data_IF_297027958328
#
_entry.id   IF_297027958328
#
_cell.length_a   1.000
_cell.length_b   1.000
_cell.length_c   1.000
_cell.angle_alpha   90.00
_cell.angle_beta   90.00
_cell.angle_gamma   90.00
#
_symmetry.space_group_name_H-M   'P 1'
#
loop_
_entity.id
_entity.type
_entity.pdbx_description
1 polymer ?
#
# COMPACT_ATOMS: atom_id res chain seq x y z
N UNK A 1 -10.56 14.91 -8.46
CA UNK A 1 -9.39 14.59 -8.88
C UNK A 1 -10.04 13.84 -10.09
N UNK A 2 -9.71 13.76 -11.21
CA UNK A 2 -9.93 12.99 -12.76
C UNK A 2 -8.60 11.81 -12.25
N UNK A 3 -8.85 10.25 -12.79
CA UNK A 3 -8.57 9.24 -12.20
C UNK A 3 -8.30 8.70 -14.15
N UNK A 4 -7.27 8.94 -14.69
CA UNK A 4 -7.31 8.11 -16.19
C UNK A 4 -6.83 6.82 -16.47
N UNK A 5 -6.31 6.41 -15.53
CA UNK A 5 -6.46 4.85 -14.83
C UNK A 5 -6.31 4.63 -13.68
N UNK A 6 -7.47 3.83 -13.06
CA UNK A 6 -8.02 3.54 -11.82
C UNK A 6 -7.57 1.72 -11.96
N UNK A 7 -6.77 1.41 -12.44
CA UNK A 7 -6.02 -0.33 -11.39
C UNK A 7 -4.56 -0.23 -12.58
N UNK A 8 -4.21 0.09 -13.45
CA UNK A 8 -2.45 -0.29 -13.50
C UNK A 8 -2.81 -0.87 -14.55
N UNK A 9 -3.55 -1.66 -14.76
CA UNK A 9 -2.94 -3.01 -15.93
C UNK A 9 -3.29 -2.37 -17.38
N UNK A 10 -2.28 -2.77 -18.08
CA UNK A 10 -2.53 -2.85 -19.71
C UNK A 10 -4.04 -2.81 -19.84
N UNK A 11 -4.17 -1.99 -21.23
CA UNK A 11 -6.19 -2.40 -22.04
C UNK A 11 -5.99 -3.75 -22.33
N UNK A 12 -6.94 -4.50 -21.93
CA UNK A 12 -7.02 -5.86 -22.91
C UNK A 12 -7.28 -5.30 -23.87
N UNK A 13 -7.05 -6.94 -25.15
CA UNK A 13 -7.25 -6.70 -26.70
C UNK A 13 -7.92 -8.00 -26.56
N UNK A 14 -8.56 -8.03 -27.27
CA UNK A 14 -9.05 -9.44 -28.52
C UNK A 14 -9.27 -9.48 -30.02
N UNK A 15 -9.45 -10.34 -30.73
CA UNK A 15 -9.76 -10.53 -32.04
C UNK A 15 -10.94 -11.32 -32.08
N UNK A 16 -11.83 -10.02 -33.13
CA UNK A 16 -13.34 -10.10 -33.07
C UNK A 16 -13.49 -11.51 -34.37
N UNK A 17 -14.54 -12.59 -34.05
CA UNK A 17 -15.02 -13.47 -34.44
C UNK A 17 -16.00 -13.10 -35.97
N UNK A 18 -16.73 -12.58 -35.04
CA UNK A 18 -18.48 -12.29 -35.37
C UNK A 18 -19.10 -11.29 -34.69
N UNK A 19 -19.48 -10.10 -35.71
CA UNK A 19 -20.69 -9.10 -35.18
C UNK A 19 -21.96 -9.32 -35.66
N UNK A 20 -23.53 -9.44 -34.60
CA UNK A 20 -23.90 -9.52 -35.26
C UNK A 20 -24.62 -7.76 -35.35
N UNK A 21 -26.32 -7.65 -36.00
CA UNK A 21 -26.98 -6.67 -36.41
C UNK A 21 -27.63 -7.03 -35.35
N UNK A 22 -28.11 -5.90 -34.54
CA UNK A 22 -29.20 -5.95 -33.22
C UNK A 22 -29.23 -4.86 -32.38
N UNK A 23 -30.34 -5.10 -31.31
CA UNK A 23 -29.68 -3.80 -30.67
C UNK A 23 -30.70 -4.91 -28.98
N UNK A 24 -29.29 -5.21 -28.22
CA UNK A 24 -27.67 -5.28 -28.87
C UNK A 24 -27.09 -5.54 -29.81
N UNK A 25 -26.23 -4.98 -30.12
CA UNK A 25 -25.40 -5.86 -31.01
C UNK A 25 -24.25 -6.51 -29.91
N UNK A 26 -24.45 -7.99 -30.87
CA UNK A 26 -23.45 -8.71 -29.49
C UNK A 26 -22.10 -9.08 -30.62
N UNK A 27 -21.00 -9.33 -29.53
CA UNK A 27 -19.72 -9.09 -30.42
C UNK A 27 -19.01 -10.61 -30.01
N UNK A 28 -18.79 -11.57 -30.91
CA UNK A 28 -17.89 -12.83 -30.36
C UNK A 28 -16.63 -12.74 -31.15
N UNK A 29 -15.96 -12.85 -29.78
CA UNK A 29 -14.14 -13.07 -29.99
C UNK A 29 -13.91 -14.55 -30.67
N UNK A 30 -12.56 -15.06 -30.96
CA UNK A 30 -11.96 -15.99 -31.37
C UNK A 30 -11.93 -16.93 -29.91
N UNK A 31 -12.80 -18.52 -30.36
CA UNK A 31 -13.08 -19.33 -29.38
C UNK A 31 -11.12 -19.50 -28.74
N UNK A 32 -10.01 -19.52 -28.74
CA UNK A 32 -8.73 -19.78 -28.39
C UNK A 32 -8.54 -18.70 -27.29
N UNK A 33 -9.00 -17.59 -27.47
CA UNK A 33 -8.71 -16.64 -26.59
C UNK A 33 -9.89 -16.14 -25.88
N UNK A 34 -10.49 -16.30 -24.51
CA UNK A 34 -11.18 -15.22 -23.71
C UNK A 34 -10.61 -13.71 -23.40
N UNK A 35 -11.73 -13.07 -23.39
CA UNK A 35 -11.38 -11.69 -23.69
C UNK A 35 -11.13 -11.19 -22.54
N UNK A 36 -11.87 -11.28 -21.26
CA UNK A 36 -10.99 -10.89 -19.97
C UNK A 36 -11.75 -9.56 -19.65
N UNK A 37 -12.71 -8.67 -20.42
CA UNK A 37 -13.20 -7.76 -20.45
C UNK A 37 -14.40 -8.25 -18.94
N UNK A 38 -15.03 -6.85 -18.18
CA UNK A 38 -15.96 -7.07 -17.50
C UNK A 38 -17.57 -5.51 -17.95
N UNK A 39 -18.44 -6.20 -17.22
CA UNK A 39 -19.64 -5.21 -17.67
C UNK A 39 -19.17 -3.96 -17.19
N UNK A 40 -19.70 -2.97 -17.69
CA UNK A 40 -19.17 -1.70 -18.06
C UNK A 40 -18.18 -1.36 -18.34
N UNK A 41 -17.16 -2.32 -19.04
CA UNK A 41 -15.78 -1.58 -19.99
C UNK A 41 -16.17 -0.97 -20.53
N UNK A 42 -15.21 -0.19 -21.26
CA UNK A 42 -15.55 0.61 -23.00
C UNK A 42 -14.46 0.04 -23.79
N UNK A 43 -14.99 -0.35 -24.81
CA UNK A 43 -13.83 -0.56 -26.02
C UNK A 43 -13.87 0.10 -27.30
N UNK A 44 -12.96 -0.09 -27.54
CA UNK A 44 -12.99 0.48 -29.45
C UNK A 44 -12.59 -0.39 -30.61
N UNK A 45 -12.94 -0.63 -31.95
CA UNK A 45 -12.74 -1.29 -32.96
C UNK A 45 -11.91 -0.68 -33.89
N UNK A 46 -11.12 -1.74 -34.44
CA UNK A 46 -10.28 -1.31 -35.47
C UNK A 46 -10.49 -2.84 -36.07
N UNK A 47 -10.19 -2.26 -37.79
CA UNK A 47 -9.96 -3.68 -38.83
C UNK A 47 -11.27 -4.17 -38.96
N UNK A 48 -12.43 -3.85 -38.65
CA UNK A 48 -13.25 -4.45 -38.50
C UNK A 48 -14.37 -4.31 -40.39
N UNK A 49 -14.01 -5.51 -41.23
CA UNK A 49 -14.60 -5.51 -42.32
C UNK A 49 -16.45 -5.72 -42.74
N UNK A 50 -16.40 -5.10 -43.65
CA UNK A 50 -18.51 -4.71 -43.74
C UNK A 50 -18.91 -4.12 -42.55
N UNK A 51 -18.53 -3.83 -41.49
CA UNK A 51 -19.21 -2.63 -40.28
C UNK A 51 -18.42 -1.84 -40.05
N UNK A 52 -18.05 -0.79 -41.27
CA UNK A 52 -16.87 -0.16 -41.09
C UNK A 52 -17.39 0.86 -39.76
N UNK A 53 -18.75 1.34 -39.47
CA UNK A 53 -19.04 1.89 -38.72
C UNK A 53 -18.27 2.12 -37.24
N UNK A 54 -18.12 0.64 -37.12
CA UNK A 54 -17.28 0.65 -35.30
C UNK A 54 -16.24 1.32 -35.52
N UNK A 55 -15.24 0.55 -36.69
CA UNK A 55 -13.90 1.31 -36.49
C UNK A 55 -13.66 3.03 -37.17
N UNK A 56 -14.99 3.39 -37.11
CA UNK A 56 -14.81 5.01 -36.45
C UNK A 56 -15.83 5.22 -35.35
N UNK A 57 -16.50 5.00 -34.59
CA UNK A 57 -17.16 5.19 -33.08
C UNK A 57 -16.11 5.42 -32.55
N UNK A 58 -16.57 5.96 -31.28
CA UNK A 58 -15.71 6.52 -30.43
C UNK A 58 -16.01 4.84 -29.01
N UNK A 59 -15.45 5.26 -27.83
CA UNK A 59 -15.60 4.11 -27.03
C UNK A 59 -16.98 3.56 -26.39
N UNK A 60 -17.09 2.25 -26.60
CA UNK A 60 -18.40 2.19 -26.31
C UNK A 60 -18.85 1.08 -25.09
N UNK A 61 -19.56 1.21 -23.97
CA UNK A 61 -20.15 0.84 -23.12
C UNK A 61 -20.20 -0.90 -23.35
N UNK A 62 -20.08 -1.75 -22.48
CA UNK A 62 -20.10 -3.15 -23.24
C UNK A 62 -20.76 -3.92 -21.71
N UNK A 63 -21.72 -4.70 -22.27
CA UNK A 63 -22.16 -5.86 -20.98
C UNK A 63 -21.74 -7.14 -21.48
N UNK A 64 -21.05 -7.92 -20.64
CA UNK A 64 -20.54 -9.26 -20.47
C UNK A 64 -21.47 -10.10 -20.68
N UNK A 65 -21.52 -10.88 -21.86
CA UNK A 65 -22.38 -11.80 -22.28
C UNK A 65 -21.84 -13.57 -21.91
N UNK A 66 -20.62 -13.67 -21.79
CA UNK A 66 -20.04 -15.21 -21.73
C UNK A 66 -18.35 -15.17 -21.87
N UNK A 67 -17.55 -15.86 -21.44
CA UNK A 67 -16.57 -15.82 -21.99
C UNK A 67 -15.55 -15.32 -22.99
N UNK A 68 -16.30 -15.37 -24.03
CA UNK A 68 -16.06 -15.16 -25.21
C UNK A 68 -16.79 -13.97 -26.43
N UNK A 69 -18.10 -13.49 -25.19
CA UNK A 69 -19.37 -12.71 -26.05
C UNK A 69 -19.62 -11.66 -25.51
N UNK A 70 -19.61 -10.86 -25.55
CA UNK A 70 -20.10 -9.38 -25.58
C UNK A 70 -20.98 -8.67 -26.27
N UNK A 71 -22.28 -7.80 -25.16
CA UNK A 71 -22.98 -6.88 -26.62
C UNK A 71 -22.40 -5.69 -25.89
N UNK A 72 -22.53 -4.53 -27.01
CA UNK A 72 -22.31 -3.85 -27.55
C UNK A 72 -23.76 -2.33 -27.50
N UNK A 73 -23.72 -1.58 -27.99
CA UNK A 73 -25.18 -0.71 -28.54
C UNK A 73 -25.86 -1.29 -29.77
N UNK A 74 -26.66 0.19 -30.27
CA UNK A 74 -27.43 -0.81 -31.35
C UNK A 74 -26.79 -0.19 -32.66
N UNK A 75 -26.46 -2.10 -33.29
CA UNK A 75 -25.77 -2.05 -34.67
C UNK A 75 -26.87 -2.35 -35.72
N UNK A 76 -28.19 -1.95 -35.29
CA UNK A 76 -28.98 -2.43 -36.61
C UNK A 76 -28.99 -1.19 -37.69
N UNK A 77 -28.43 -0.40 -37.80
CA UNK A 77 -28.09 0.77 -38.54
C UNK A 77 -26.85 0.35 -39.25
N UNK A 78 -25.94 -0.40 -39.27
CA UNK A 78 -25.00 -0.79 -39.58
C UNK A 78 -24.75 -1.44 -40.76
N UNK A 79 -23.19 -1.16 -41.48
CA UNK A 79 -23.13 -2.25 -42.65
C UNK A 79 -23.38 -4.15 -41.93
N UNK A 80 -23.28 -4.86 -43.01
CA UNK A 80 -22.98 -6.32 -42.68
C UNK A 80 -21.10 -6.85 -42.46
N UNK A 81 -21.41 -7.26 -41.18
CA UNK A 81 -20.13 -7.84 -40.87
C UNK A 81 -19.51 -8.85 -41.65
N UNK A 82 -18.21 -9.02 -42.47
CA UNK A 82 -18.10 -9.62 -43.30
C UNK A 82 -16.75 -10.40 -42.58
N UNK A 83 -15.70 -9.73 -41.76
CA UNK A 83 -14.51 -10.61 -41.27
C UNK A 83 -13.48 -9.71 -40.53
N UNK A 84 -12.88 -10.06 -39.64
CA UNK A 84 -11.67 -9.54 -39.00
C UNK A 84 -11.87 -8.74 -38.10
N UNK A 85 -11.20 -8.03 -37.45
CA UNK A 85 -11.53 -6.49 -36.21
C UNK A 85 -10.67 -7.09 -35.03
N UNK A 86 -9.97 -6.11 -34.53
CA UNK A 86 -9.59 -6.03 -32.89
C UNK A 86 -10.01 -5.71 -32.50
N UNK A 87 -10.93 -5.69 -30.97
CA UNK A 87 -11.76 -5.13 -29.86
C UNK A 87 -10.56 -4.36 -29.00
N UNK A 88 -10.34 -3.45 -28.50
CA UNK A 88 -9.23 -2.87 -27.08
C UNK A 88 -9.96 -1.99 -26.43
N UNK A 89 -9.61 -2.32 -25.17
CA UNK A 89 -10.22 -1.81 -23.96
C UNK A 89 -10.08 -0.35 -23.60
N UNK A 90 -10.77 1.01 -23.54
CA UNK A 90 -10.38 2.36 -23.32
C UNK A 90 -10.33 2.29 -21.77
N UNK A 91 -9.54 2.52 -21.29
CA UNK A 91 -9.55 3.00 -19.63
C UNK A 91 -10.37 4.61 -19.63
N UNK A 92 -11.62 4.74 -19.41
CA UNK A 92 -12.64 5.76 -19.27
C UNK A 92 -12.29 6.63 -17.95
N UNK A 93 -11.68 8.00 -18.12
CA UNK A 93 -11.76 8.99 -16.44
C UNK A 93 -12.56 8.79 -15.69
N UNK A 94 -11.81 8.72 -14.49
CA UNK A 94 -12.92 8.49 -13.36
C UNK A 94 -13.29 9.79 -12.50
N UNK A 95 -14.15 10.04 -11.93
CA UNK A 95 -14.09 12.02 -11.25
C UNK A 95 -14.09 10.95 -9.93
N UNK A 96 -13.23 11.27 -9.15
CA UNK A 96 -13.41 10.80 -7.38
C UNK A 96 -13.29 12.41 -6.83
N UNK A 97 -14.61 12.25 -6.14
CA UNK A 97 -15.04 13.78 -4.88
C UNK A 97 -14.33 13.41 -3.63
N UNK A 98 -13.45 13.92 -2.97
CA UNK A 98 -12.63 14.07 -2.08
C UNK A 98 -13.68 14.96 -0.87
N UNK A 99 -14.17 14.55 0.09
CA UNK A 99 -14.41 15.46 1.50
C UNK A 99 -13.09 16.29 2.13
N UNK A 100 -14.16 17.36 2.56
CA UNK A 100 -12.53 18.13 3.29
C UNK A 100 -12.45 17.18 4.58
N UNK A 101 -11.20 17.45 4.99
CA UNK A 101 -10.52 16.82 6.14
C UNK A 101 -11.76 16.80 7.43
N UNK A 102 -11.99 18.28 7.91
CA UNK A 102 -13.00 17.87 8.72
C UNK A 102 -14.40 17.25 8.62
N UNK A 103 -14.66 16.93 7.77
CA UNK A 103 -15.80 16.63 6.76
C UNK A 103 -16.31 15.27 7.01
N UNK A 104 -14.16 14.59 6.45
CA UNK A 104 -14.12 13.45 6.67
C UNK A 104 -14.11 12.86 8.19
N UNK A 105 -13.84 13.43 8.91
CA UNK A 105 -13.42 13.34 10.02
C UNK A 105 -14.78 12.86 10.86
N UNK A 106 -15.73 13.47 10.72
CA UNK A 106 -17.01 13.25 10.90
C UNK A 106 -18.01 12.29 10.31
N UNK A 107 -17.51 11.88 9.44
CA UNK A 107 -18.34 10.87 8.33
C UNK A 107 -17.01 10.46 7.44
N UNK A 108 -15.87 9.42 8.23
CA UNK A 108 -15.07 8.56 7.63
C UNK A 108 -15.48 7.77 6.55
N UNK A 109 -14.42 7.47 4.97
CA UNK A 109 -14.79 6.74 4.11
C UNK A 109 -13.21 5.73 4.75
N UNK A 110 -13.76 4.51 4.67
CA UNK A 110 -12.17 3.68 5.77
C UNK A 110 -12.09 2.22 4.49
N UNK A 111 -10.45 2.72 3.89
CA UNK A 111 -10.37 1.32 3.32
C UNK A 111 -9.53 0.65 4.56
N UNK A 112 -9.91 -1.25 4.21
CA UNK A 112 -9.84 -1.62 4.94
C UNK A 112 -8.44 -2.07 4.87
N UNK A 113 -7.21 -2.57 5.22
CA UNK A 113 -5.86 -3.00 5.23
C UNK A 113 -5.90 -4.30 5.47
N UNK A 114 -6.54 -4.98 6.35
CA UNK A 114 -6.54 -6.35 6.61
C UNK A 114 -7.78 -7.18 6.92
N UNK A 115 -8.56 -7.88 6.16
CA UNK A 115 -9.84 -8.20 6.36
C UNK A 115 -10.04 -9.01 7.63
N UNK A 116 -9.10 -9.68 8.45
CA UNK A 116 -9.33 -10.58 9.84
C UNK A 116 -9.76 -9.55 10.53
N UNK A 117 -9.15 -8.05 10.77
CA UNK A 117 -9.45 -6.69 11.24
C UNK A 117 -10.30 -5.87 10.96
N UNK A 118 -11.49 -6.31 10.21
CA UNK A 118 -12.20 -4.91 9.37
C UNK A 118 -13.12 -4.17 10.42
N UNK A 119 -13.50 -4.22 11.79
CA UNK A 119 -13.81 -3.56 12.23
C UNK A 119 -12.84 -2.09 13.37
N UNK A 120 -11.01 -2.59 12.93
CA UNK A 120 -10.49 -1.78 13.76
C UNK A 120 -9.97 -0.13 13.21
N UNK A 121 -10.55 0.01 11.75
CA UNK A 121 -10.02 1.01 11.21
C UNK A 121 -10.97 2.38 12.04
N UNK A 122 -12.53 1.91 12.26
CA UNK A 122 -13.24 2.69 12.94
C UNK A 122 -12.71 3.24 14.54
N UNK A 123 -12.39 2.29 15.60
CA UNK A 123 -11.64 2.48 16.59
C UNK A 123 -10.56 2.40 16.48
N UNK A 124 -9.58 2.80 15.75
CA UNK A 124 -8.43 3.42 15.88
C UNK A 124 -8.88 5.15 15.26
N UNK A 125 -9.86 5.14 14.00
CA UNK A 125 -10.24 6.33 14.06
C UNK A 125 -10.42 7.14 15.25
N UNK A 126 -11.22 6.72 16.02
CA UNK A 126 -11.35 7.41 17.64
C UNK A 126 -10.03 7.60 18.52
N UNK A 127 -9.31 6.34 18.48
CA UNK A 127 -7.97 6.46 19.58
C UNK A 127 -7.00 7.52 18.91
N UNK A 128 -6.72 7.59 17.86
CA UNK A 128 -6.02 8.39 17.50
C UNK A 128 -6.38 10.17 17.70
N UNK A 129 -7.83 10.58 17.51
CA UNK A 129 -8.40 11.70 17.92
C UNK A 129 -8.37 11.41 19.27
N UNK A 130 -8.75 10.69 20.65
CA UNK A 130 -8.56 10.84 21.85
C UNK A 130 -6.85 11.04 22.23
N UNK A 131 -6.06 10.26 21.53
CA UNK A 131 -4.01 10.43 21.50
C UNK A 131 -4.24 11.86 21.79
N UNK A 132 -4.64 12.52 20.26
CA UNK A 132 -4.86 13.81 19.71
C UNK A 132 -5.13 15.28 20.74
N UNK A 133 -6.17 14.77 21.67
CA UNK A 133 -6.56 15.10 22.63
C UNK A 133 -5.87 15.32 24.22
N UNK A 134 -5.28 13.93 23.87
CA UNK A 134 -4.16 13.64 25.22
C UNK A 134 -3.10 14.87 25.24
N UNK A 135 -2.21 14.51 23.84
CA UNK A 135 -1.49 15.52 23.78
C UNK A 135 -1.62 17.14 23.90
N UNK A 136 -2.70 17.27 23.11
CA UNK A 136 -2.84 18.97 23.51
C UNK A 136 -3.22 19.46 24.96
N UNK A 137 -3.62 18.33 26.09
CA UNK A 137 -3.79 18.94 27.22
C UNK A 137 -2.54 18.57 27.96
N UNK A 138 -1.94 17.87 27.80
CA UNK A 138 -0.25 17.67 28.42
C UNK A 138 0.67 18.47 28.01
N UNK A 139 0.77 18.30 26.15
CA UNK A 139 1.73 18.65 26.39
C UNK A 139 2.64 18.05 25.71
N UNK A 140 2.57 16.80 25.71
CA UNK A 140 3.23 15.73 25.79
C UNK A 140 2.33 14.60 25.52
N UNK A 141 3.26 13.48 25.03
CA UNK A 141 2.98 12.45 24.57
C UNK A 141 2.52 11.30 25.85
N UNK A 142 2.07 10.11 26.06
CA UNK A 142 1.61 9.48 26.50
C UNK A 142 3.22 8.85 26.90
N UNK A 143 3.60 8.31 28.58
CA UNK A 143 4.61 7.75 28.89
C UNK A 143 4.54 6.16 27.79
N UNK A 144 5.58 5.62 28.09
CA UNK A 144 5.78 4.07 27.32
C UNK A 144 5.37 2.77 28.36
N UNK A 145 4.35 2.16 27.72
CA UNK A 145 3.51 1.42 29.12
C UNK A 145 3.23 1.53 30.47
N UNK A 146 2.89 3.27 30.32
CA UNK A 146 2.49 4.03 31.69
C UNK A 146 0.56 4.05 31.79
N UNK A 147 0.12 2.70 32.60
CA UNK A 147 -1.14 2.86 32.73
C UNK A 147 -1.87 4.02 33.11
N UNK A 148 -1.48 5.05 33.66
CA UNK A 148 -2.05 6.32 33.75
C UNK A 148 -2.96 7.27 33.19
N UNK A 149 -1.96 7.00 32.06
CA UNK A 149 -1.73 7.92 30.83
C UNK A 149 -2.64 7.05 29.96
N UNK A 150 -2.34 5.58 29.82
CA UNK A 150 -3.59 5.10 28.90
C UNK A 150 -4.89 4.79 29.49
N UNK A 151 -5.06 4.71 30.88
CA UNK A 151 -6.10 5.08 31.16
C UNK A 151 -6.98 6.09 30.54
N UNK A 152 -6.56 7.21 30.92
CA UNK A 152 -7.16 8.50 30.47
C UNK A 152 -6.97 8.70 28.61
N UNK A 153 -6.16 8.47 27.57
CA UNK A 153 -6.59 8.14 26.72
C UNK A 153 -7.38 7.22 26.48
N UNK A 154 -7.79 6.39 26.99
CA UNK A 154 -8.92 5.57 26.44
C UNK A 154 -10.49 6.13 27.19
N UNK A 155 -10.24 7.31 28.06
CA UNK A 155 -11.76 7.83 28.43
C UNK A 155 -11.85 9.09 27.60
N UNK A 156 -10.63 10.04 26.99
CA UNK A 156 -10.68 10.73 25.72
C UNK A 156 -11.28 10.13 25.01
N UNK A 157 -10.84 9.05 24.53
CA UNK A 157 -11.30 7.75 23.23
C UNK A 157 -13.10 7.75 23.20
N UNK A 158 -13.18 7.19 24.12
CA UNK A 158 -14.50 6.98 24.37
C UNK A 158 -15.54 8.19 24.66
N UNK A 159 -15.07 9.76 25.18
CA UNK A 159 -16.18 11.05 24.85
C UNK A 159 -16.06 11.37 23.23
N UNK A 160 -14.93 10.93 22.13
CA UNK A 160 -14.73 11.01 20.99
C UNK A 160 -16.05 10.06 20.49
N UNK A 161 -15.67 8.56 20.66
CA UNK A 161 -16.42 7.46 20.01
C UNK A 161 -18.03 7.39 20.40
N UNK A 162 -18.24 8.35 21.37
CA UNK A 162 -19.86 8.97 21.51
C UNK A 162 -20.84 7.69 21.92
N UNK A 163 -20.49 6.94 22.67
CA UNK A 163 -21.10 5.88 23.04
C UNK A 163 -21.00 4.36 22.31
N UNK A 164 -20.34 4.52 21.16
CA UNK A 164 -19.74 3.19 20.36
C UNK A 164 -18.66 2.52 20.69
N UNK A 165 -19.20 0.99 20.54
CA UNK A 165 -18.44 -0.23 20.90
C UNK A 165 -16.65 -0.08 21.21
N UNK A 166 -16.12 0.14 22.13
CA UNK A 166 -14.95 0.42 21.94
C UNK A 166 -14.13 -0.55 22.52
N UNK A 167 -13.02 -1.40 21.72
CA UNK A 167 -12.25 -2.18 22.59
C UNK A 167 -10.93 -1.22 23.45
N UNK A 168 -11.14 -1.63 24.80
CA UNK A 168 -10.25 -0.49 25.31
C UNK A 168 -8.66 -1.28 25.03
N UNK A 169 -8.42 -2.69 24.99
CA UNK A 169 -7.42 -2.69 25.31
C UNK A 169 -6.74 -2.22 23.75
N UNK A 170 -7.40 -2.31 22.46
CA UNK A 170 -6.41 -1.61 21.17
C UNK A 170 -5.94 0.25 21.88
N UNK A 171 -7.05 0.23 22.29
CA UNK A 171 -6.68 1.88 22.42
C UNK A 171 -5.31 2.08 23.69
N UNK A 172 -5.39 1.07 24.81
CA UNK A 172 -4.19 1.19 25.87
C UNK A 172 -3.12 0.65 24.81
N UNK A 173 -3.37 -0.56 23.77
CA UNK A 173 -1.90 -0.76 22.96
C UNK A 173 -1.52 0.68 22.29
N UNK A 174 -2.24 1.51 21.55
CA UNK A 174 -2.08 2.72 21.21
C UNK A 174 -1.40 3.29 22.25
N UNK A 175 -1.68 3.80 23.22
CA UNK A 175 -1.20 4.77 24.33
C UNK A 175 0.50 4.48 24.94
N UNK A 176 0.15 3.05 24.97
CA UNK A 176 1.46 2.39 25.30
C UNK A 176 2.40 2.82 24.09
N UNK A 177 2.24 2.85 23.13
CA UNK A 177 3.17 3.10 21.97
C UNK A 177 3.48 4.25 21.32
N UNK A 178 2.90 5.16 21.86
CA UNK A 178 2.50 6.35 21.31
C UNK A 178 3.65 6.95 21.19
N UNK A 179 5.05 7.02 22.24
CA UNK A 179 6.14 7.63 21.45
C UNK A 179 6.79 6.78 20.74
N UNK A 180 6.71 5.31 20.32
CA UNK A 180 7.29 4.58 19.46
C UNK A 180 7.53 5.10 18.10
N UNK A 181 8.85 4.99 17.44
CA UNK A 181 9.19 5.42 16.16
C UNK A 181 10.17 4.19 15.54
N UNK A 182 9.14 3.29 14.70
CA UNK A 182 9.29 2.17 14.06
C UNK A 182 10.28 2.17 12.43
N UNK A 183 11.46 2.11 12.42
CA UNK A 183 11.91 2.18 10.97
C UNK A 183 11.02 1.45 10.23
N UNK A 184 10.69 0.27 10.39
CA UNK A 184 9.61 -0.70 9.29
C UNK A 184 8.10 0.11 9.02
N UNK A 185 7.27 0.40 10.16
CA UNK A 185 6.42 0.84 9.91
C UNK A 185 6.04 2.63 9.38
N UNK A 186 7.38 3.19 9.75
CA UNK A 186 7.92 4.22 8.65
C UNK A 186 8.30 4.17 7.59
N UNK A 187 8.49 3.21 7.05
CA UNK A 187 9.08 2.50 5.48
C UNK A 187 7.67 2.39 4.82
N UNK A 188 7.22 1.48 5.46
CA UNK A 188 5.93 0.96 4.41
C UNK A 188 4.60 2.08 4.76
N UNK A 189 4.18 2.71 5.70
CA UNK A 189 3.40 4.57 5.30
C UNK A 189 4.22 4.78 4.67
N UNK A 190 5.35 5.16 4.86
CA UNK A 190 6.19 6.08 4.13
C UNK A 190 6.03 6.00 2.10
N UNK A 191 6.06 4.55 2.51
CA UNK A 191 5.92 4.50 0.73
C UNK A 191 4.63 4.44 0.28
N UNK A 192 3.90 4.35 0.83
CA UNK A 192 2.43 3.68 0.47
C UNK A 192 2.00 5.71 0.53
N UNK A 193 2.41 6.81 1.23
CA UNK A 193 2.17 7.81 1.29
C UNK A 193 2.92 9.00 -0.33
N UNK A 194 3.83 8.02 -0.03
CA UNK A 194 4.89 8.31 -1.35
C UNK A 194 4.00 8.20 -2.55
N UNK A 195 3.42 6.97 -2.49
CA UNK A 195 2.87 6.25 -3.67
C UNK A 195 1.76 7.60 -4.26
N UNK A 196 1.10 7.96 -2.92
CA UNK A 196 -0.33 8.71 -3.18
C UNK A 196 0.21 9.90 -3.65
N UNK A 197 1.09 10.54 -2.94
CA UNK A 197 1.42 11.91 -3.88
C UNK A 197 1.57 11.81 -5.05
N UNK A 198 2.44 10.79 -5.55
CA UNK A 198 2.26 10.54 -7.52
C UNK A 198 0.69 9.98 -8.08
N UNK A 199 -0.20 9.48 -7.21
CA UNK A 199 -1.22 8.91 -7.84
C UNK A 199 -1.67 10.63 -7.91
N UNK A 200 -1.86 11.15 -7.02
CA UNK A 200 -2.06 12.88 -6.93
C UNK A 200 -1.36 13.96 -7.85
N UNK A 201 -0.41 13.89 -8.54
CA UNK A 201 0.16 14.78 -9.29
C UNK A 201 -0.08 13.89 -10.72
N UNK A 202 -0.51 12.68 -11.25
CA UNK A 202 -0.22 11.83 -12.08
C UNK A 202 -1.74 11.82 -12.63
N UNK A 203 -2.41 11.77 -11.53
CA UNK A 203 -4.10 11.16 -12.06
C UNK A 203 -4.09 9.66 -12.14
N UNK A 204 -2.99 8.68 -12.03
CA UNK A 204 -2.81 7.81 -12.70
C UNK A 204 -2.86 6.84 -11.00
N UNK A 205 -3.45 5.46 -10.90
CA UNK A 205 -3.95 4.72 -9.94
C UNK A 205 -5.22 5.19 -9.22
N UNK A 206 -6.14 4.62 -8.83
CA UNK A 206 -7.03 4.63 -7.60
C UNK A 206 -6.18 4.86 -6.31
N UNK A 207 -6.48 6.29 -5.50
CA UNK A 207 -6.00 6.80 -5.00
C UNK A 207 -7.15 6.12 -3.54
N UNK A 208 -6.37 6.15 -2.19
CA UNK A 208 -6.89 6.15 -1.37
C UNK A 208 -8.43 7.12 -0.72
N UNK A 209 -9.42 6.72 -0.54
CA UNK A 209 -10.89 7.17 -0.20
C UNK A 209 -10.90 7.32 1.31
N UNK A 210 -11.02 7.64 1.97
CA UNK A 210 -9.86 8.35 2.42
C UNK A 210 -8.83 8.27 3.69
N UNK A 211 -9.30 7.36 4.76
CA UNK A 211 -8.65 6.85 5.70
C UNK A 211 -8.34 5.92 5.43
N UNK A 212 -6.98 5.46 5.86
CA UNK A 212 -6.07 4.40 5.88
C UNK A 212 -5.42 4.11 7.37
N UNK A 213 -5.86 2.96 7.89
CA UNK A 213 -5.49 2.67 9.00
C UNK A 213 -4.55 1.16 9.44
N UNK A 214 -3.76 1.10 9.55
CA UNK A 214 -2.12 -0.03 9.83
C UNK A 214 -2.22 -0.23 11.23
N UNK A 215 -2.35 -1.59 11.16
CA UNK A 215 -1.44 -1.57 13.10
C UNK A 215 -0.43 -3.37 12.61
N UNK A 216 0.58 -3.08 13.38
CA UNK A 216 0.95 -4.85 13.62
C UNK A 216 1.06 -4.84 14.70
N UNK A 217 0.10 -5.24 15.77
CA UNK A 217 -0.12 -5.64 16.94
C UNK A 217 0.56 -6.73 17.32
N UNK A 218 0.57 -7.91 16.11
CA UNK A 218 1.34 -8.80 16.17
C UNK A 218 2.75 -9.19 16.46
N UNK A 219 3.36 -7.60 16.22
CA UNK A 219 4.70 -7.87 16.52
C UNK A 219 5.01 -7.92 17.86
N UNK A 220 4.20 -7.60 18.76
CA UNK A 220 4.56 -7.37 20.02
C UNK A 220 4.37 -9.11 21.09
N UNK A 221 5.34 -9.02 21.68
CA UNK A 221 5.80 -10.37 22.32
C UNK A 221 4.80 -10.88 23.25
N UNK A 222 4.25 -12.03 22.54
CA UNK A 222 2.94 -13.24 23.43
C UNK A 222 3.68 -13.46 24.46
N UNK A 223 4.64 -14.15 24.34
CA UNK A 223 5.77 -15.10 25.58
C UNK A 223 6.16 -14.15 26.25
N UNK A 224 6.08 -14.03 27.92
CA UNK A 224 6.77 -13.34 28.65
C UNK A 224 6.38 -11.75 28.05
N UNK A 225 5.12 -11.32 28.17
CA UNK A 225 4.54 -10.23 27.46
C UNK A 225 4.99 -9.38 29.25
N UNK A 226 4.74 -9.72 30.22
CA UNK A 226 4.53 -8.65 31.44
C UNK A 226 5.62 -8.45 31.99
N UNK A 227 6.81 -9.69 31.23
CA UNK A 227 8.24 -9.23 32.23
C UNK A 227 9.17 -7.98 31.01
N UNK A 228 8.78 -8.25 29.43
CA UNK A 228 9.51 -8.03 28.84
C UNK A 228 8.76 -6.32 28.15
N UNK A 229 7.68 -6.27 28.70
CA UNK A 229 6.90 -4.88 28.28
C UNK A 229 6.30 -4.13 29.28
N UNK A 230 6.86 -3.59 30.16
CA UNK A 230 7.06 -2.84 30.96
C UNK A 230 7.43 -1.32 31.15
N UNK A 231 6.85 -0.33 31.88
CA UNK A 231 7.57 0.91 31.96
C UNK A 231 8.49 0.94 31.71
N UNK A 232 9.46 0.02 33.02
CA UNK A 232 11.05 0.00 33.14
C UNK A 232 11.98 -0.23 32.27
N UNK A 233 11.40 -1.49 31.54
CA UNK A 233 12.24 -1.84 29.93
C UNK A 233 12.19 -1.12 28.58
N UNK A 234 10.86 -0.18 28.84
CA UNK A 234 10.52 0.58 27.76
C UNK A 234 10.81 2.13 28.36
N UNK A 235 11.25 2.56 28.76
CA UNK A 235 11.60 3.74 29.38
C UNK A 235 12.71 4.42 28.69
N UNK A 236 13.22 5.67 28.16
CA UNK A 236 13.93 6.09 27.32
C UNK A 236 15.47 5.57 27.88
N UNK A 237 16.63 5.69 27.59
CA UNK A 237 17.58 5.48 27.81
C UNK A 237 19.14 6.49 27.15
N UNK A 238 18.33 7.45 26.46
CA UNK A 238 18.98 8.54 25.35
C UNK A 238 20.01 7.96 24.70
N UNK A 239 19.55 6.62 23.97
CA UNK A 239 19.98 5.72 22.75
C UNK A 239 19.00 5.96 21.44
N UNK A 240 19.85 5.96 20.44
CA UNK A 240 19.61 6.34 18.81
C UNK A 240 18.16 4.80 18.92
N UNK A 241 18.17 4.01 19.61
CA UNK A 241 17.09 3.02 19.71
C UNK A 241 15.87 3.16 20.55
N UNK A 242 15.88 4.71 21.06
CA UNK A 242 14.96 4.91 22.10
C UNK A 242 13.31 5.01 21.81
N UNK A 243 12.96 5.29 20.44
CA UNK A 243 11.46 4.59 19.81
C UNK A 243 11.82 3.39 19.13
N UNK A 244 12.35 3.02 19.61
CA UNK A 244 12.26 0.96 18.86
C UNK A 244 12.28 0.54 20.55
N UNK A 245 13.01 1.05 21.84
CA UNK A 245 12.88 0.52 23.46
C UNK A 245 11.10 0.85 23.36
N UNK A 246 10.88 1.92 23.18
CA UNK A 246 9.89 2.20 23.84
C UNK A 246 8.63 1.57 23.19
N UNK A 247 8.65 0.35 22.42
CA UNK A 247 7.68 -0.26 21.86
C UNK A 247 7.91 -1.82 22.33
N UNK A 248 9.47 -2.25 21.70
CA UNK A 248 9.53 -3.41 22.22
C UNK A 248 10.54 -4.00 23.60
N UNK A 249 11.05 -2.88 24.47
CA UNK A 249 11.74 -3.15 25.20
C UNK A 249 13.57 -3.13 24.83
N UNK A 250 14.17 -2.55 26.18
CA UNK A 250 15.43 -2.74 26.22
C UNK A 250 15.82 -4.36 25.81
N UNK A 251 15.42 -5.37 26.93
CA UNK A 251 15.96 -6.21 26.01
C UNK A 251 15.51 -7.08 24.71
N UNK A 252 14.61 -6.43 24.01
CA UNK A 252 14.48 -7.12 22.55
C UNK A 252 15.78 -6.36 21.76
N UNK A 253 15.66 -5.19 22.22
CA UNK A 253 16.99 -4.31 21.51
C UNK A 253 18.37 -5.24 21.46
N UNK A 254 18.84 -5.36 22.89
CA UNK A 254 19.82 -6.37 23.08
C UNK A 254 19.86 -7.57 22.08
N UNK A 255 18.98 -8.65 22.35
CA UNK A 255 18.69 -9.51 21.09
C UNK A 255 18.58 -8.91 19.73
N UNK A 256 18.04 -7.65 19.37
CA UNK A 256 18.29 -7.68 17.28
C UNK A 256 19.76 -7.26 17.43
N UNK A 257 20.72 -6.50 18.33
CA UNK A 257 22.20 -6.57 18.26
C UNK A 257 23.01 -7.51 18.27
N UNK A 258 23.01 -8.72 18.76
CA UNK A 258 23.27 -10.04 18.69
C UNK A 258 22.70 -11.01 17.74
N UNK A 259 22.08 -10.20 16.69
CA UNK A 259 21.80 -11.10 15.42
C UNK A 259 22.56 -11.40 14.44
N UNK A 260 22.43 -12.59 13.92
CA UNK A 260 23.60 -12.92 12.49
C UNK A 260 22.95 -12.78 11.48
N UNK A 261 22.48 -12.35 10.81
CA UNK A 261 21.85 -12.71 9.46
C UNK A 261 22.50 -12.38 8.04
N UNK A 262 22.02 -13.07 6.93
CA UNK A 262 22.60 -13.66 5.78
C UNK A 262 21.60 -13.23 5.13
N UNK A 263 22.20 -11.56 4.14
CA UNK A 263 21.15 -11.40 3.03
C UNK A 263 21.53 -11.70 1.61
N UNK A 264 20.58 -11.70 0.98
CA UNK A 264 20.94 -12.58 -0.58
C UNK A 264 20.54 -11.57 -1.21
N UNK A 265 21.31 -10.34 -1.94
CA UNK A 265 20.72 -9.66 -3.14
C UNK A 265 20.83 -8.12 -2.50
N UNK A 266 21.51 -7.16 -2.82
CA UNK A 266 21.82 -5.90 -2.93
C UNK A 266 21.18 -4.91 -3.62
N UNK A 267 19.78 -5.82 -4.53
CA UNK A 267 18.86 -4.97 -5.60
C UNK A 267 17.98 -3.71 -4.69
N UNK A 268 16.91 -3.16 -5.05
CA UNK A 268 16.13 -2.50 -4.75
C UNK A 268 15.80 -2.98 -2.92
N UNK A 269 15.01 -4.17 -2.86
CA UNK A 269 14.58 -4.76 -1.66
C UNK A 269 15.75 -5.18 -0.76
N UNK A 270 17.01 -5.03 -1.08
CA UNK A 270 18.16 -5.34 -0.38
C UNK A 270 19.00 -3.99 0.24
N UNK A 271 18.71 -2.79 -0.61
CA UNK A 271 18.97 -1.31 -0.06
C UNK A 271 18.04 -1.39 0.84
N UNK A 272 16.73 -1.54 0.80
CA UNK A 272 16.18 -1.11 1.83
C UNK A 272 15.69 -1.93 2.69
N UNK A 273 16.42 -3.07 3.09
CA UNK A 273 16.19 -3.91 3.91
C UNK A 273 17.86 -3.86 4.66
N UNK A 274 19.10 -3.05 4.06
CA UNK A 274 19.74 -2.76 4.95
C UNK A 274 19.82 -1.75 5.49
N UNK A 275 18.87 -0.66 5.26
CA UNK A 275 18.77 0.97 5.62
C UNK A 275 17.40 0.15 7.02
N UNK A 276 16.94 -0.90 6.61
CA UNK A 276 16.11 -1.29 7.81
C UNK A 276 16.51 -2.05 9.10
N UNK A 277 17.51 -2.78 8.96
CA UNK A 277 18.35 -3.31 9.65
C UNK A 277 19.39 -2.63 10.06
N UNK A 278 20.10 -1.59 9.83
CA UNK A 278 20.73 0.01 10.20
C UNK A 278 19.85 0.92 11.33
N UNK A 279 18.70 0.83 11.17
CA UNK A 279 17.45 1.65 11.61
C UNK A 279 17.58 0.84 12.95
N UNK A 280 16.64 -0.34 13.10
CA UNK A 280 16.58 -1.43 14.17
C UNK A 280 17.64 -1.90 14.67
N UNK A 281 18.79 -1.72 14.88
CA UNK A 281 20.11 -2.35 15.12
C UNK A 281 20.34 -3.89 15.35
N UNK A 282 20.01 -4.57 13.67
CA UNK A 282 19.78 -6.09 14.13
C UNK A 282 21.43 -6.13 13.03
N UNK A 283 22.16 -6.83 13.97
CA UNK A 283 23.67 -7.52 14.15
C UNK A 283 24.39 -6.24 14.66
N UNK A 284 24.04 -5.22 15.06
CA UNK A 284 25.07 -3.84 15.62
C UNK A 284 25.35 -4.14 17.24
N UNK A 285 25.16 -5.50 17.50
CA UNK A 285 26.44 -5.86 18.83
C UNK A 285 27.64 -6.46 18.35
N UNK A 286 28.51 -6.58 19.88
CA UNK A 286 29.50 -7.17 19.68
C UNK A 286 29.83 -8.78 19.30
N UNK A 287 28.54 -9.29 19.11
CA UNK A 287 28.75 -10.79 18.63
C UNK A 287 27.18 -10.76 17.40
N UNK A 288 27.37 -9.27 16.65
CA UNK A 288 26.27 -9.50 15.95
C UNK A 288 26.78 -9.61 14.43
N UNK A 289 26.10 -9.74 13.73
CA UNK A 289 26.67 -9.96 12.41
C UNK A 289 25.79 -9.76 11.10
N UNK A 290 26.03 -8.88 9.83
CA UNK A 290 25.48 -8.77 8.68
C UNK A 290 25.85 -9.55 7.42
N UNK A 291 26.10 -10.52 6.57
CA UNK A 291 26.59 -10.88 5.80
C UNK A 291 25.89 -10.31 4.21
N UNK A 292 26.35 -9.87 3.34
CA UNK A 292 25.16 -9.42 1.92
C UNK A 292 26.23 -10.06 1.12
N UNK A 293 25.22 -10.86 -0.28
CA UNK A 293 25.76 -11.20 -1.23
C UNK A 293 25.16 -10.93 -2.46
N UNK A 294 26.04 -10.39 -3.68
CA UNK A 294 25.17 -9.80 -5.01
C UNK A 294 26.74 -10.17 -5.78
N UNK A 295 26.32 -10.68 -6.88
CA UNK A 295 27.47 -10.08 -8.15
C UNK A 295 27.49 -9.58 -8.88
N UNK A 296 25.74 -8.52 -8.88
CA UNK A 296 25.58 -8.12 -10.04
C UNK A 296 26.47 -6.61 -9.91
N UNK A 297 26.62 -5.58 -11.07
CA UNK A 297 27.23 -4.25 -11.04
C UNK A 297 25.70 -3.26 -11.13
N UNK A 298 26.02 -2.34 -10.46
CA UNK A 298 25.54 -0.99 -10.41
C UNK A 298 25.54 -0.26 -11.57
N UNK A 299 24.17 -0.21 -12.54
CA UNK A 299 23.88 0.21 -13.38
C UNK A 299 22.78 1.55 -13.23
N UNK A 300 22.88 2.39 -14.17
CA UNK A 300 22.49 3.89 -14.32
C UNK A 300 20.93 3.52 -14.13
N UNK A 301 20.12 2.64 -14.44
CA UNK A 301 18.53 2.15 -14.14
C UNK A 301 18.52 1.75 -12.69
N UNK A 302 19.21 1.52 -11.58
CA UNK A 302 19.37 1.11 -10.59
C UNK A 302 19.01 2.19 -9.79
N UNK A 303 19.80 3.62 -9.85
CA UNK A 303 19.90 4.41 -8.81
C UNK A 303 18.21 5.16 -8.98
N UNK A 304 17.36 4.47 -9.53
CA UNK A 304 15.98 5.06 -9.44
C UNK A 304 15.26 4.40 -8.18
N UNK A 305 15.70 3.31 -7.99
CA UNK A 305 15.32 2.42 -6.65
C UNK A 305 16.22 2.29 -5.68
N UNK A 306 17.39 2.05 -5.94
CA UNK A 306 18.36 1.25 -4.87
C UNK A 306 19.50 2.57 -4.47
N UNK A 307 18.34 3.04 -3.39
CA UNK A 307 18.83 4.88 -3.11
C UNK A 307 20.57 4.54 -2.23
N UNK A 308 20.63 3.81 -1.67
CA UNK A 308 22.12 3.28 -0.94
C UNK A 308 23.42 3.57 -2.03
N UNK A 309 23.17 3.81 -3.44
CA UNK A 309 23.97 3.95 -4.43
C UNK A 309 23.91 5.38 -4.85
N UNK A 310 24.97 5.60 -5.84
CA UNK A 310 25.04 7.24 -5.96
C UNK A 310 25.28 6.87 -8.15
N UNK A 311 25.18 8.33 -8.16
CA UNK A 311 25.76 8.33 -9.89
C UNK A 311 27.15 7.76 -9.56
N UNK A 312 28.14 8.22 -8.94
CA UNK A 312 29.86 7.97 -9.01
C UNK A 312 29.97 6.03 -8.79
N UNK A 313 29.33 5.64 -7.91
CA UNK A 313 29.06 3.94 -7.85
C UNK A 313 28.94 3.03 -8.94
N UNK A 314 28.39 3.78 -10.42
CA UNK A 314 28.31 2.96 -11.26
C UNK A 314 29.71 2.76 -12.12
N UNK A 315 30.02 1.47 -12.41
CA UNK A 315 31.12 1.00 -12.62
C UNK A 315 31.05 0.10 -13.73
N UNK A 316 31.86 -0.07 -14.78
CA UNK A 316 32.33 -1.51 -15.29
C UNK A 316 33.04 -2.38 -14.47
N UNK A 317 32.47 -3.02 -13.83
CA UNK A 317 32.89 -4.29 -12.81
C UNK A 317 33.42 -3.42 -11.41
N UNK A 318 32.87 -3.76 -10.45
CA UNK A 318 33.54 -3.56 -8.90
C UNK A 318 34.78 -4.19 -8.76
N UNK A 319 35.89 -3.70 -7.60
CA UNK A 319 36.71 -3.83 -7.05
C UNK A 319 36.21 -3.34 -5.73
N UNK A 320 35.61 -4.48 -4.78
CA UNK A 320 35.67 -4.06 -2.83
C UNK A 320 36.97 -4.02 -3.04
N UNK A 321 37.60 -2.64 -2.33
CA UNK A 321 38.52 -2.98 -1.19
C UNK A 321 38.29 -3.77 -0.28
N UNK A 322 38.76 -4.43 0.08
CA UNK A 322 38.10 -5.83 1.08
C UNK A 322 38.85 -6.67 1.31
N UNK A 323 39.97 -7.04 0.65
CA UNK A 323 41.03 -7.83 1.09
C UNK A 323 42.71 -7.46 0.66
N UNK A 324 43.50 -7.68 2.30
CA UNK A 324 44.77 -7.67 2.26
C UNK A 324 45.39 -6.52 1.65
N UNK A 325 45.99 -5.83 2.85
CA UNK A 325 47.81 -5.79 3.41
C UNK A 325 47.90 -5.80 4.78
#
# INVERSE_FOLDING_TARGET
>A
MVVTDPNGEQPLSAMVSMVTKGCPGEVTCLDEARHGFETGDFVTFTEVEGMEELNRCGPVEIRVLGPYTFSIGDTSGYGDYVRGGIVTQVKMPKHIHFKRLRDALAEPEMMVTDFGKAERPSMLHWAWQGLHRFLRQHGRAPRPRHQGDAAEVVALTKEVAGGAELDEELVRELSFQATGDLAPVNAFIGGLAAQEVMKAVSGKFTPITQWLYFDALECLPEENRDTLLTEEQCRPRNSRYDGQIAVFGAELQAKLGAQKYFVVGAGAIGCELLKNFAMVGLGCGPEGSVTVTDMDTIEKSNLNRQFLFRPWDVTPRWRWAGREE
#
